data_IF_530806760903
#
_entry.id   IF_530806760903
#
_cell.length_a   1.000
_cell.length_b   1.000
_cell.length_c   1.000
_cell.angle_alpha   90.00
_cell.angle_beta   90.00
_cell.angle_gamma   90.00
#
_symmetry.space_group_name_H-M   'P 1'
#
loop_
_entity.id
_entity.type
_entity.pdbx_description
1 polymer ?
#
# COMPACT_ATOMS: atom_id res chain seq x y z
N UNK A 1 8.49 -1.72 -10.51
CA UNK A 1 7.85 -0.89 -11.51
C UNK A 1 8.47 0.61 -10.61
N UNK A 2 8.22 1.56 -9.30
CA UNK A 2 9.01 2.83 -9.14
C UNK A 2 10.11 2.14 -8.36
N UNK A 3 11.05 1.60 -8.62
CA UNK A 3 12.15 1.76 -8.35
C UNK A 3 13.41 1.97 -10.08
N UNK A 4 12.32 1.68 -10.86
CA UNK A 4 12.78 1.90 -12.61
C UNK A 4 13.82 1.31 -12.64
N UNK A 5 14.13 -0.49 -12.16
CA UNK A 5 15.26 -1.34 -12.75
C UNK A 5 15.16 -1.29 -14.06
N UNK A 6 16.37 -1.87 -14.50
CA UNK A 6 16.71 -1.77 -15.94
C UNK A 6 17.92 -2.98 -16.39
N UNK A 7 18.06 -3.92 -17.39
CA UNK A 7 18.64 -5.30 -17.26
C UNK A 7 20.08 -4.94 -16.86
N UNK A 8 20.64 -3.39 -17.24
CA UNK A 8 21.90 -3.65 -16.63
C UNK A 8 21.95 -2.39 -15.17
N UNK A 9 21.09 -2.30 -14.82
CA UNK A 9 20.99 -1.42 -13.57
C UNK A 9 19.49 -1.93 -12.57
N UNK A 10 20.08 -3.35 -12.44
CA UNK A 10 19.41 -4.28 -11.74
C UNK A 10 18.91 -4.68 -10.33
N UNK A 11 19.94 -3.28 -9.36
CA UNK A 11 19.68 -3.26 -8.22
C UNK A 11 19.36 -2.53 -7.66
N UNK A 12 18.23 -2.05 -6.65
CA UNK A 12 17.22 -1.08 -6.16
C UNK A 12 16.97 -1.10 -4.67
N UNK A 13 16.18 -0.40 -4.27
CA UNK A 13 15.82 -0.02 -2.77
C UNK A 13 14.52 0.00 -2.71
N UNK A 14 14.19 -1.05 -1.71
CA UNK A 14 12.86 -1.04 -1.11
C UNK A 14 12.82 -1.04 0.30
N UNK A 15 11.87 0.30 0.58
CA UNK A 15 11.63 0.98 2.42
C UNK A 15 10.39 -0.10 2.27
N UNK A 16 10.71 -0.72 3.76
CA UNK A 16 9.49 -1.05 4.77
C UNK A 16 8.84 -0.03 5.65
N UNK A 17 7.84 0.49 5.80
CA UNK A 17 7.61 1.60 6.44
C UNK A 17 6.71 0.87 7.52
N UNK A 18 6.79 1.55 8.97
CA UNK A 18 5.50 1.46 9.66
C UNK A 18 4.82 2.92 9.42
N UNK A 19 3.35 2.15 9.08
CA UNK A 19 2.12 3.28 8.76
C UNK A 19 1.20 3.36 9.81
N UNK A 20 1.13 4.31 10.11
CA UNK A 20 -0.17 4.89 11.58
C UNK A 20 -1.31 4.70 10.51
N UNK A 21 -1.98 4.12 9.91
CA UNK A 21 -3.47 4.65 9.12
C UNK A 21 -4.24 4.98 9.89
N UNK A 22 -4.46 4.74 11.03
CA UNK A 22 -6.05 4.51 11.64
C UNK A 22 -6.71 4.42 10.95
N UNK A 23 -8.13 5.10 10.98
CA UNK A 23 -9.57 5.29 10.13
C UNK A 23 -8.92 5.33 8.37
N UNK A 24 -9.31 4.23 7.64
CA UNK A 24 -9.15 5.11 6.00
C UNK A 24 -10.33 5.87 5.73
N UNK A 25 -10.00 6.46 4.67
CA UNK A 25 -11.07 6.97 3.67
C UNK A 25 -10.67 5.95 2.60
N UNK A 26 -11.81 5.26 2.33
CA UNK A 26 -11.42 4.19 1.28
C UNK A 26 -12.34 4.82 -0.07
N UNK A 27 -11.43 5.06 -1.15
CA UNK A 27 -11.86 5.76 -2.90
C UNK A 27 -11.85 4.40 -3.55
N UNK A 28 -12.77 4.38 -4.24
CA UNK A 28 -13.15 3.64 -5.37
C UNK A 28 -12.03 4.28 -7.27
N UNK A 29 -11.79 5.12 -6.80
CA UNK A 29 -11.38 5.85 -7.94
C UNK A 29 -10.49 6.95 -7.73
N UNK A 30 -9.43 7.85 -8.21
CA UNK A 30 -8.60 9.15 -8.07
C UNK A 30 -9.26 10.45 -7.57
N UNK A 31 -9.04 10.81 -6.48
CA UNK A 31 -9.52 12.19 -6.54
C UNK A 31 -8.19 12.91 -5.82
N UNK A 32 -8.01 14.20 -6.70
CA UNK A 32 -7.25 15.11 -6.27
C UNK A 32 -7.86 16.03 -4.91
N UNK A 33 -8.69 15.97 -4.74
CA UNK A 33 -8.98 16.64 -2.91
C UNK A 33 -9.17 15.22 -1.95
N UNK A 34 -8.49 14.31 -2.68
CA UNK A 34 -8.22 12.67 -1.22
C UNK A 34 -7.70 13.30 0.12
N UNK A 35 -6.64 14.26 0.27
CA UNK A 35 -6.27 14.84 1.42
C UNK A 35 -7.40 15.39 2.25
N UNK A 36 -7.91 16.15 1.52
CA UNK A 36 -8.91 16.85 2.30
C UNK A 36 -10.37 15.38 3.49
N UNK A 37 -9.78 14.48 4.11
CA UNK A 37 -10.21 13.71 5.15
C UNK A 37 -11.59 14.24 5.76
N UNK A 38 -12.46 13.29 5.45
CA UNK A 38 -13.33 13.36 6.40
C UNK A 38 -13.18 13.47 7.80
N UNK A 39 -14.17 13.80 8.59
CA UNK A 39 -13.65 13.91 9.97
C UNK A 39 -13.44 12.66 10.76
N UNK A 40 -12.78 12.84 11.54
CA UNK A 40 -12.38 10.85 12.79
C UNK A 40 -11.58 10.53 11.18
N UNK A 41 -11.63 10.05 10.47
CA UNK A 41 -10.01 9.43 9.45
C UNK A 41 -9.25 9.78 9.11
N UNK A 42 -8.06 9.42 9.24
CA UNK A 42 -6.53 9.62 9.28
C UNK A 42 -5.74 9.34 7.91
N UNK A 43 -6.32 8.45 7.18
CA UNK A 43 -5.72 8.12 5.92
C UNK A 43 -6.33 7.58 4.69
N UNK A 44 -6.13 7.65 3.30
CA UNK A 44 -6.68 7.41 2.72
C UNK A 44 -6.50 5.94 1.93
N UNK A 45 -7.29 4.93 1.61
CA UNK A 45 -6.64 3.85 0.92
C UNK A 45 -7.39 3.32 -0.63
N UNK A 46 -6.63 3.59 -0.93
CA UNK A 46 -6.99 3.60 -3.11
C UNK A 46 -7.80 2.04 -3.27
N UNK A 47 -8.90 1.29 -3.73
CA UNK A 47 -9.32 0.13 -3.24
C UNK A 47 -9.01 -0.48 -4.35
N UNK A 48 -8.20 -1.67 -4.29
CA UNK A 48 -7.65 -2.24 -6.01
C UNK A 48 -8.46 -3.85 -5.76
N UNK A 49 -8.68 -4.28 -6.68
CA UNK A 49 -9.26 -5.47 -7.24
C UNK A 49 -8.70 -7.21 -6.69
N UNK A 50 -7.12 -6.74 -6.31
CA UNK A 50 -6.40 -7.78 -5.51
C UNK A 50 -5.64 -7.12 -4.29
N UNK A 51 -5.50 -7.92 -3.36
CA UNK A 51 -4.88 -7.66 -2.42
C UNK A 51 -4.78 -8.54 -1.25
N UNK A 52 -3.98 -8.41 -0.80
CA UNK A 52 -3.75 -9.71 0.87
C UNK A 52 -4.89 -9.64 1.56
N UNK A 53 -5.12 -11.63 2.51
CA UNK A 53 -5.61 -11.68 2.78
C UNK A 53 -5.34 -11.52 4.51
N UNK A 54 -6.04 -10.27 5.17
CA UNK A 54 -5.63 -9.71 6.73
C UNK A 54 -5.65 -11.37 7.45
N UNK A 55 -6.41 -12.30 7.15
CA UNK A 55 -6.44 -13.41 7.71
C UNK A 55 -5.37 -14.20 7.20
N UNK A 56 -4.28 -13.82 6.95
CA UNK A 56 -2.62 -14.11 6.95
C UNK A 56 -1.95 -13.38 7.42
N UNK A 57 -2.03 -12.19 7.94
CA UNK A 57 -1.28 -11.40 8.11
C UNK A 57 -0.41 -11.64 9.61
N UNK A 58 0.22 -11.30 9.65
CA UNK A 58 1.22 -11.43 11.41
C UNK A 58 0.93 -10.42 11.61
N UNK A 59 1.50 -10.81 13.04
CA UNK A 59 1.47 -9.50 13.61
C UNK A 59 2.92 -9.68 14.54
N UNK A 60 4.21 -8.54 14.22
CA UNK A 60 5.26 -8.63 15.00
C UNK A 60 5.18 -8.37 16.35
N UNK A 61 6.13 -8.58 17.29
CA UNK A 61 6.10 -8.31 18.51
C UNK A 61 5.56 -6.91 19.17
N UNK A 62 6.27 -5.92 17.97
CA UNK A 62 5.87 -4.53 18.69
C UNK A 62 4.38 -3.99 18.29
N UNK A 63 3.50 -5.03 17.65
CA UNK A 63 1.96 -4.99 17.34
C UNK A 63 1.65 -4.52 15.97
N UNK A 64 2.65 -4.25 15.12
CA UNK A 64 3.02 -3.91 13.66
C UNK A 64 2.34 -5.45 12.53
N UNK A 65 1.28 -4.76 12.25
CA UNK A 65 0.28 -6.07 11.10
C UNK A 65 1.35 -6.29 10.20
N UNK A 66 1.92 -7.31 9.23
CA UNK A 66 2.54 -7.34 8.27
C UNK A 66 1.22 -8.02 6.96
N UNK A 67 0.75 -7.40 6.07
CA UNK A 67 -0.16 -8.39 5.32
C UNK A 67 0.46 -9.35 4.67
N UNK A 68 0.19 -10.75 4.58
CA UNK A 68 1.29 -11.35 4.14
C UNK A 68 0.31 -12.15 2.98
N UNK A 69 0.78 -12.15 1.78
CA UNK A 69 0.19 -13.13 0.64
C UNK A 69 0.21 -14.00 0.88
N UNK A 70 -0.73 -14.94 0.08
CA UNK A 70 -0.64 -14.71 -1.43
C UNK A 70 -1.92 -13.47 -1.73
N UNK A 71 -2.02 -12.64 -2.36
CA UNK A 71 -2.79 -12.05 -2.61
C UNK A 71 -3.96 -12.82 -3.65
N UNK A 72 -5.27 -12.12 -3.03
CA UNK A 72 -6.76 -12.82 -3.97
C UNK A 72 -7.70 -11.35 -4.24
N UNK A 73 -8.44 -11.91 -4.96
CA UNK A 73 -9.38 -10.72 -5.49
C UNK A 73 -10.50 -10.42 -4.27
N UNK A 74 -10.66 -9.08 -4.08
CA UNK A 74 -11.14 -8.42 -3.24
C UNK A 74 -12.61 -8.02 -3.40
N UNK A 75 -13.47 -8.44 -5.03
CA UNK A 75 -14.20 -8.67 -5.51
C UNK A 75 -14.50 -6.78 -5.61
N UNK A 76 -13.49 -5.80 -5.33
CA UNK A 76 -13.98 -4.27 -5.61
C UNK A 76 -14.11 -3.91 -7.20
N UNK A 77 -15.46 -3.12 -7.78
CA UNK A 77 -15.71 -3.13 -8.92
C UNK A 77 -15.83 -1.52 -8.36
N UNK A 78 -15.15 -0.72 -9.20
CA UNK A 78 -15.98 0.78 -9.40
C UNK A 78 -16.55 0.81 -10.85
N UNK A 79 -18.13 0.80 -10.51
CA UNK A 79 -19.24 1.26 -11.63
C UNK A 79 -19.00 2.50 -12.38
N UNK A 80 -18.05 3.14 -11.97
CA UNK A 80 -17.99 4.31 -12.78
C UNK A 80 -16.87 4.37 -13.46
N UNK A 81 -16.12 3.28 -13.86
CA UNK A 81 -14.85 3.44 -14.34
C UNK A 81 -13.96 2.02 -14.35
N UNK A 82 -12.31 2.68 -14.18
CA UNK A 82 -11.39 1.90 -13.93
C UNK A 82 -11.31 1.72 -12.12
N UNK A 83 -10.91 0.01 -12.00
CA UNK A 83 -10.82 -0.04 -10.84
C UNK A 83 -9.10 -0.08 -10.62
N UNK A 84 -8.73 0.06 -9.43
CA UNK A 84 -6.98 -0.11 -9.10
C UNK A 84 -7.12 -1.71 -9.23
N UNK A 85 -5.30 -2.25 -10.18
CA UNK A 85 -5.29 -3.63 -9.23
C UNK A 85 -5.14 -3.76 -8.27
N UNK A 86 -4.41 -2.85 -7.25
CA UNK A 86 -4.10 -3.31 -5.64
C UNK A 86 -4.16 -1.94 -5.43
N UNK A 87 -4.48 -2.46 -3.54
CA UNK A 87 -4.50 -1.34 -2.55
C UNK A 87 -3.42 -0.63 -2.51
N UNK A 88 -3.63 0.85 -2.55
CA UNK A 88 -2.70 1.99 -2.39
C UNK A 88 -3.06 2.82 -1.09
N UNK A 89 -2.14 3.02 -0.07
CA UNK A 89 -2.69 3.21 0.92
C UNK A 89 -1.77 5.10 1.15
N UNK A 90 -2.39 6.15 1.62
CA UNK A 90 -1.81 7.77 1.41
C UNK A 90 -2.18 8.23 2.86
N UNK A 91 -0.81 8.47 3.38
CA UNK A 91 -0.55 9.08 4.97
C UNK A 91 0.02 10.78 4.03
N UNK A 92 -1.42 11.54 5.02
CA UNK A 92 -0.57 13.07 4.86
C UNK A 92 -0.07 14.66 5.77
N UNK A 93 0.39 13.06 7.15
CA UNK A 93 1.18 13.49 8.24
C UNK A 93 2.40 12.63 8.40
N UNK A 94 3.54 13.66 8.14
CA UNK A 94 4.97 12.53 8.56
C UNK A 94 5.12 11.40 9.73
N UNK A 95 4.44 12.07 10.74
CA UNK A 95 4.50 11.55 11.91
C UNK A 95 3.79 10.23 11.88
N UNK A 96 3.01 9.54 11.10
CA UNK A 96 2.55 8.48 11.10
C UNK A 96 3.25 7.34 9.85
N UNK A 97 5.10 7.86 9.92
CA UNK A 97 5.50 7.06 8.77
C UNK A 97 6.92 6.64 9.63
N UNK A 98 6.91 5.46 10.26
CA UNK A 98 8.16 5.51 10.73
C UNK A 98 8.94 4.18 10.03
N UNK A 99 10.39 3.93 9.25
CA UNK A 99 11.02 3.74 8.20
C UNK A 99 11.83 2.49 9.68
N UNK A 100 11.20 1.41 9.07
CA UNK A 100 11.83 0.29 9.68
C UNK A 100 12.92 -0.43 8.94
N UNK A 101 13.39 -0.56 7.88
CA UNK A 101 13.79 -1.73 6.78
C UNK A 101 14.61 -0.81 5.70
N UNK A 102 15.70 -1.03 5.13
CA UNK A 102 15.87 -1.20 4.30
C UNK A 102 16.44 -2.08 2.70
N UNK A 103 16.02 -2.21 2.18
CA UNK A 103 16.01 -3.68 1.41
C UNK A 103 17.01 -3.48 0.25
N UNK A 104 17.59 -3.88 0.16
CA UNK A 104 18.18 -3.97 -1.41
C UNK A 104 17.82 -5.52 -1.90
N UNK A 105 17.22 -4.85 -3.42
CA UNK A 105 17.34 -6.23 -4.66
C UNK A 105 18.03 -5.94 -5.50
N UNK A 106 18.06 -7.16 -5.43
CA UNK A 106 18.15 -7.62 -7.14
C UNK A 106 16.68 -8.23 -7.89
N UNK A 107 17.11 -7.26 -9.15
CA UNK A 107 15.92 -7.28 -10.32
C UNK A 107 15.84 -8.86 -11.42
N UNK A 108 15.49 -9.97 -11.18
CA UNK A 108 16.11 -10.98 -11.98
C UNK A 108 14.89 -10.32 -13.39
N UNK A 109 15.31 -10.15 -14.77
CA UNK A 109 14.76 -9.95 -15.60
C UNK A 109 14.45 -11.03 -16.70
N UNK A 110 13.23 -11.17 -17.06
CA UNK A 110 12.74 -12.66 -17.94
C UNK A 110 12.86 -12.20 -19.65
#
# INVERSE_FOLDING_TARGET
NYCYPTPSKNTGLVLLTEVALGKCHELLHADNNAHRLPEGLSSVKGLGSIAPNLKNAVTLDDGVVVPMGPAESTNVVNPKGYTLNYNEYIVYDTKQVRIRYLIILNFLFK
#
